data_IF_384998153557
#
_entry.id   IF_384998153557
#
_cell.length_a   1.000
_cell.length_b   1.000
_cell.length_c   1.000
_cell.angle_alpha   90.00
_cell.angle_beta   90.00
_cell.angle_gamma   90.00
#
_symmetry.space_group_name_H-M   'P 1'
#
loop_
_entity.id
_entity.type
_entity.pdbx_description
1 polymer ?
#
# COMPACT_ATOMS: atom_id res chain seq x y z
N UNK A 1 38.34 -41.62 -42.43
CA UNK A 1 38.05 -40.95 -41.20
C UNK A 1 37.67 -39.93 -41.15
N UNK A 2 36.88 -39.32 -41.46
CA UNK A 2 36.48 -37.53 -41.80
C UNK A 2 35.00 -37.33 -40.98
N UNK A 3 33.44 -38.31 -41.15
CA UNK A 3 32.62 -38.23 -41.05
C UNK A 3 32.40 -38.26 -39.14
N UNK A 4 33.28 -39.06 -38.43
CA UNK A 4 32.76 -38.56 -37.17
C UNK A 4 32.85 -37.20 -36.26
N UNK A 5 34.20 -36.67 -36.80
CA UNK A 5 34.42 -35.50 -36.35
C UNK A 5 33.28 -34.42 -36.28
N UNK A 6 32.47 -34.39 -37.70
CA UNK A 6 31.39 -33.48 -38.04
C UNK A 6 29.94 -33.57 -37.21
N UNK A 7 29.61 -34.63 -36.26
CA UNK A 7 28.82 -35.01 -35.73
C UNK A 7 28.84 -34.52 -34.64
N UNK A 8 29.82 -34.42 -33.61
CA UNK A 8 30.37 -34.23 -31.99
C UNK A 8 29.89 -32.45 -32.26
N UNK A 9 30.50 -31.73 -33.81
CA UNK A 9 30.77 -30.41 -33.21
C UNK A 9 28.79 -29.88 -33.29
N UNK A 10 28.07 -30.84 -34.07
CA UNK A 10 26.80 -30.17 -34.02
C UNK A 10 26.04 -30.33 -32.27
N UNK A 11 26.47 -31.45 -31.27
CA UNK A 11 25.86 -31.49 -30.61
C UNK A 11 26.57 -30.50 -29.51
N UNK A 12 27.50 -29.77 -29.70
CA UNK A 12 28.45 -29.25 -28.67
C UNK A 12 27.32 -27.87 -29.19
N UNK A 13 26.39 -27.39 -29.57
CA UNK A 13 25.92 -26.29 -29.71
C UNK A 13 24.78 -26.02 -29.03
N UNK A 14 24.41 -27.04 -28.68
CA UNK A 14 23.09 -27.03 -28.04
C UNK A 14 22.33 -26.70 -26.15
N UNK A 15 23.81 -26.52 -25.32
CA UNK A 15 23.57 -26.26 -24.31
C UNK A 15 24.30 -24.69 -23.76
N UNK A 16 23.95 -24.02 -24.26
CA UNK A 16 24.38 -22.67 -23.71
C UNK A 16 22.78 -21.98 -23.36
N UNK A 17 21.65 -22.36 -23.19
CA UNK A 17 20.88 -21.45 -22.52
C UNK A 17 22.13 -21.26 -21.23
N UNK A 18 22.53 -19.87 -21.61
CA UNK A 18 22.30 -18.87 -20.53
C UNK A 18 21.32 -18.70 -19.97
N UNK A 19 21.02 -18.94 -18.56
CA UNK A 19 20.36 -18.50 -17.79
C UNK A 19 20.61 -17.18 -17.18
N UNK A 20 20.21 -16.36 -18.39
CA UNK A 20 20.00 -14.40 -17.59
C UNK A 20 19.87 -14.70 -15.87
N UNK A 21 21.04 -14.30 -15.26
CA UNK A 21 20.80 -13.91 -13.31
C UNK A 21 19.42 -13.55 -13.62
N UNK A 22 18.17 -13.71 -13.41
CA UNK A 22 17.14 -13.31 -12.59
C UNK A 22 17.66 -11.71 -11.86
N UNK A 23 17.99 -10.80 -12.68
CA UNK A 23 18.25 -9.33 -12.32
C UNK A 23 17.09 -9.46 -10.87
N UNK A 24 17.52 -9.45 -9.42
CA UNK A 24 16.51 -9.37 -8.74
C UNK A 24 15.89 -7.97 -8.87
N UNK A 25 14.68 -7.34 -8.64
CA UNK A 25 14.09 -5.97 -8.74
C UNK A 25 15.05 -5.26 -7.29
N UNK A 26 15.33 -4.12 -7.84
CA UNK A 26 16.02 -3.21 -6.87
C UNK A 26 14.40 -2.75 -5.72
N UNK A 27 14.66 -2.81 -4.63
CA UNK A 27 13.19 -2.12 -3.72
C UNK A 27 13.87 -1.10 -2.62
N UNK A 28 13.27 0.37 -3.49
CA UNK A 28 13.50 1.42 -2.44
C UNK A 28 12.50 1.20 -1.04
N UNK A 29 13.24 1.63 -0.03
CA UNK A 29 11.98 1.19 0.77
C UNK A 29 11.44 3.09 0.77
N UNK A 30 10.14 2.59 1.39
CA UNK A 30 9.33 3.92 1.50
C UNK A 30 9.48 4.56 2.78
N UNK A 31 9.49 5.53 2.87
CA UNK A 31 9.60 6.70 4.03
C UNK A 31 8.29 7.17 4.61
N UNK A 32 7.09 6.67 5.27
CA UNK A 32 6.11 7.43 5.68
C UNK A 32 6.19 8.53 6.65
N UNK A 33 5.74 9.14 6.71
CA UNK A 33 5.76 10.45 7.27
C UNK A 33 4.27 10.73 8.71
N UNK A 34 4.61 11.23 9.35
CA UNK A 34 3.40 11.29 10.50
C UNK A 34 2.93 12.48 9.88
N UNK A 35 1.25 13.07 9.96
CA UNK A 35 1.20 13.99 9.24
C UNK A 35 1.14 14.30 7.92
N UNK A 36 -0.06 14.72 7.23
CA UNK A 36 0.10 15.32 5.52
C UNK A 36 0.40 16.39 5.68
N UNK A 37 1.20 17.03 4.28
CA UNK A 37 1.44 18.46 3.86
C UNK A 37 0.50 18.92 3.12
N UNK A 38 0.45 19.87 2.20
CA UNK A 38 -0.86 21.07 1.54
C UNK A 38 -1.37 19.65 0.40
N UNK A 39 -0.37 18.78 -0.16
CA UNK A 39 -0.55 18.35 -1.25
C UNK A 39 -1.56 16.86 -0.94
N UNK A 40 -0.62 16.30 -0.06
CA UNK A 40 -1.15 15.42 0.66
C UNK A 40 -2.78 15.14 0.71
N UNK A 41 -2.96 16.54 1.73
CA UNK A 41 -4.26 16.60 2.77
C UNK A 41 -5.15 16.83 1.53
N UNK A 42 -4.84 17.53 0.38
CA UNK A 42 -5.97 17.41 -0.67
C UNK A 42 -6.25 16.85 -0.65
N UNK A 43 -5.03 15.31 -1.56
CA UNK A 43 -5.22 13.88 -2.03
C UNK A 43 -6.10 13.65 -1.27
N UNK A 44 -5.85 13.45 0.27
CA UNK A 44 -6.87 12.86 1.50
C UNK A 44 -8.30 13.08 1.32
N UNK A 45 -8.40 14.78 1.42
CA UNK A 45 -9.50 15.30 1.68
C UNK A 45 -10.70 14.73 0.47
N UNK A 46 -10.14 14.68 -0.60
CA UNK A 46 -10.74 14.59 -2.15
C UNK A 46 -10.74 13.17 -2.03
N UNK A 47 -9.89 12.42 -2.02
CA UNK A 47 -9.94 10.76 -2.43
C UNK A 47 -10.07 9.88 -0.90
N UNK A 48 -10.55 10.18 0.08
CA UNK A 48 -10.44 8.92 1.03
C UNK A 48 -11.87 9.99 1.37
N UNK A 49 -12.66 10.72 1.01
CA UNK A 49 -13.94 11.14 1.66
C UNK A 49 -14.73 9.81 1.93
N UNK A 50 -15.12 9.35 1.27
CA UNK A 50 -15.72 8.12 1.73
C UNK A 50 -15.28 7.16 3.13
N UNK A 51 -14.18 6.84 2.95
CA UNK A 51 -13.81 6.39 3.58
C UNK A 51 -13.63 7.02 5.37
N UNK A 52 -13.48 8.19 5.18
CA UNK A 52 -12.90 8.65 6.29
C UNK A 52 -14.41 8.56 6.93
N UNK A 53 -15.63 9.23 5.96
CA UNK A 53 -17.22 8.82 6.45
C UNK A 53 -17.44 7.52 7.15
N UNK A 54 -17.16 6.88 6.28
CA UNK A 54 -16.80 5.41 7.10
C UNK A 54 -16.26 5.13 8.16
N UNK A 55 -15.22 5.08 8.49
CA UNK A 55 -14.98 5.16 9.71
C UNK A 55 -15.57 6.04 10.83
N UNK A 56 -15.62 6.72 10.60
CA UNK A 56 -16.33 7.66 11.46
C UNK A 56 -18.07 7.20 12.05
N UNK A 57 -18.79 6.79 10.51
CA UNK A 57 -19.85 5.63 10.88
C UNK A 57 -19.79 4.35 11.64
N UNK A 58 -18.52 3.99 11.59
CA UNK A 58 -18.34 2.76 12.22
C UNK A 58 -18.34 3.25 13.05
N UNK A 59 -17.31 4.13 14.01
CA UNK A 59 -17.51 4.32 15.43
C UNK A 59 -18.20 4.52 15.91
N UNK A 60 -19.13 5.45 15.35
CA UNK A 60 -20.46 6.04 15.81
C UNK A 60 -21.83 4.57 16.04
N UNK A 61 -21.62 3.79 14.97
CA UNK A 61 -22.75 3.03 15.16
C UNK A 61 -22.34 1.02 15.36
N UNK A 62 -20.93 1.01 15.19
CA UNK A 62 -20.70 -0.47 15.60
C UNK A 62 -19.41 -0.46 16.51
N UNK A 63 -18.84 0.69 17.30
CA UNK A 63 -17.77 0.70 18.08
C UNK A 63 -18.11 0.90 19.33
N UNK A 64 -17.25 0.74 20.36
CA UNK A 64 -17.75 1.33 21.63
C UNK A 64 -18.35 2.62 22.21
N UNK A 65 -18.62 3.34 21.00
CA UNK A 65 -19.33 5.16 21.31
C UNK A 65 -21.15 4.35 21.61
N UNK A 66 -21.66 3.26 20.65
CA UNK A 66 -23.15 2.74 21.20
C UNK A 66 -23.14 1.66 22.17
N UNK A 67 -22.25 1.70 23.10
CA UNK A 67 -22.06 0.40 23.86
C UNK A 67 -21.60 0.89 25.29
N UNK A 68 -21.98 2.30 25.34
CA UNK A 68 -21.70 2.87 26.43
C UNK A 68 -22.09 2.75 27.94
N UNK A 69 -21.28 2.87 28.79
CA UNK A 69 -21.98 2.07 30.21
C UNK A 69 -23.21 2.51 30.74
N UNK A 70 -23.77 1.64 31.27
CA UNK A 70 -25.21 2.46 31.73
C UNK A 70 -24.93 3.20 33.16
N UNK A 71 -25.38 4.31 32.82
CA UNK A 71 -25.37 5.23 34.06
C UNK A 71 -26.65 5.40 34.84
N UNK A 72 -26.18 6.04 35.89
CA UNK A 72 -27.53 6.28 36.93
C UNK A 72 -27.36 7.92 36.88
N UNK A 73 -28.41 8.67 37.58
CA UNK A 73 -28.49 9.94 37.29
C UNK A 73 -27.60 10.61 38.74
N UNK A 74 -26.70 11.18 38.03
CA UNK A 74 -25.43 11.74 38.90
C UNK A 74 -24.42 11.58 38.91
N UNK A 75 -24.14 10.32 37.79
CA UNK A 75 -22.97 9.68 37.90
C UNK A 75 -22.24 10.22 36.56
N UNK A 76 -21.25 11.53 36.85
CA UNK A 76 -20.84 12.54 35.66
C UNK A 76 -19.92 11.60 34.95
N UNK A 77 -19.29 10.75 36.38
CA UNK A 77 -17.78 9.94 35.64
C UNK A 77 -17.92 8.90 34.96
N UNK A 78 -19.46 8.43 34.74
CA UNK A 78 -19.56 7.22 34.24
C UNK A 78 -20.22 7.54 32.45
N UNK A 79 -20.52 9.00 32.27
CA UNK A 79 -20.90 9.16 31.14
C UNK A 79 -19.59 9.61 30.07
N UNK A 80 -19.77 8.69 29.09
CA UNK A 80 -18.90 8.80 27.80
C UNK A 80 -18.85 9.82 26.98
N UNK A 81 -18.61 10.99 26.22
CA UNK A 81 -18.08 11.76 25.24
C UNK A 81 -17.76 10.61 24.03
N UNK A 82 -17.82 11.79 23.17
CA UNK A 82 -17.66 11.72 21.63
C UNK A 82 -16.01 12.00 21.69
N UNK A 83 -15.07 10.77 21.62
CA UNK A 83 -13.85 10.77 21.49
C UNK A 83 -12.96 9.74 20.43
N UNK A 84 -13.42 10.56 18.97
CA UNK A 84 -13.13 10.32 17.47
C UNK A 84 -11.54 10.96 17.35
N UNK A 85 -10.28 10.09 17.20
CA UNK A 85 -9.23 10.57 16.41
C UNK A 85 -9.44 9.52 15.46
N UNK A 86 -8.46 10.01 14.40
CA UNK A 86 -8.12 9.58 13.12
C UNK A 86 -6.64 9.73 12.77
N UNK A 87 -5.64 9.76 12.61
CA UNK A 87 -3.57 9.68 12.25
C UNK A 87 -3.72 9.10 10.73
N UNK A 88 -2.99 10.01 9.91
CA UNK A 88 -2.38 9.97 8.73
C UNK A 88 -1.21 9.31 8.57
N UNK A 89 -0.53 8.34 7.99
CA UNK A 89 1.26 8.31 7.65
C UNK A 89 1.45 8.33 6.15
N UNK A 90 1.54 9.55 5.30
CA UNK A 90 2.10 9.75 4.29
C UNK A 90 3.38 9.52 3.41
N UNK A 91 3.20 9.25 2.19
CA UNK A 91 4.13 9.21 1.42
C UNK A 91 4.07 10.07 -0.11
N UNK A 92 4.54 10.47 -0.48
CA UNK A 92 4.24 11.17 -1.56
C UNK A 92 5.50 10.46 -2.58
N UNK A 93 5.08 9.72 -4.02
CA UNK A 93 5.97 9.12 -4.76
C UNK A 93 5.45 9.26 -6.16
N UNK A 94 5.76 9.31 -7.68
CA UNK A 94 5.69 9.34 -8.44
C UNK A 94 6.18 7.85 -9.06
N UNK A 95 4.76 7.04 -9.34
CA UNK A 95 4.81 5.56 -9.20
C UNK A 95 4.72 5.12 -10.45
N UNK A 96 3.94 6.56 -11.33
CA UNK A 96 3.94 6.14 -13.16
C UNK A 96 5.10 6.75 -13.68
N UNK A 97 5.67 7.60 -13.18
CA UNK A 97 6.84 8.70 -13.92
C UNK A 97 6.04 9.95 -14.87
N UNK A 98 5.42 10.02 -14.01
CA UNK A 98 4.37 10.80 -15.07
C UNK A 98 4.80 12.75 -14.72
N UNK A 99 6.07 13.08 -13.66
CA UNK A 99 6.17 13.56 -12.87
C UNK A 99 5.16 14.14 -11.81
N UNK A 100 4.21 13.65 -11.64
CA UNK A 100 3.49 13.69 -10.18
C UNK A 100 3.38 12.36 -9.58
N UNK A 101 3.36 13.29 -8.36
CA UNK A 101 3.61 12.01 -7.17
C UNK A 101 2.09 11.28 -6.69
N UNK A 102 2.05 10.20 -6.86
CA UNK A 102 0.96 9.04 -6.02
C UNK A 102 1.40 9.33 -4.52
N UNK A 103 0.03 9.28 -3.73
CA UNK A 103 -0.31 9.43 -1.97
C UNK A 103 -0.34 8.23 -1.87
N UNK A 104 0.18 7.96 -0.95
CA UNK A 104 0.06 6.82 -0.16
C UNK A 104 -0.49 6.80 1.11
N UNK A 105 -1.41 6.61 1.43
CA UNK A 105 -1.73 7.27 2.56
C UNK A 105 -2.16 5.69 3.81
N UNK A 106 -1.58 5.95 4.76
CA UNK A 106 -1.75 4.87 5.98
C UNK A 106 -2.79 5.39 6.66
N UNK A 107 -3.78 4.85 7.45
CA UNK A 107 -4.94 5.21 7.89
C UNK A 107 -5.01 4.46 9.27
N UNK A 108 -4.99 5.32 10.57
CA UNK A 108 -4.80 4.95 12.23
C UNK A 108 -5.98 5.74 12.19
N UNK A 109 -6.62 4.86 13.58
CA UNK A 109 -7.73 5.42 14.63
C UNK A 109 -8.42 4.44 15.39
N UNK A 110 -9.32 5.03 16.00
CA UNK A 110 -9.77 4.08 16.74
C UNK A 110 -10.78 2.88 16.49
N UNK A 111 -10.22 1.69 16.31
CA UNK A 111 -11.19 0.39 15.94
C UNK A 111 -10.50 0.46 14.25
N UNK A 112 -9.38 0.84 13.83
CA UNK A 112 -9.44 0.79 12.43
C UNK A 112 -8.20 0.32 12.23
N UNK A 113 -7.31 -0.46 12.85
CA UNK A 113 -6.38 -1.10 13.29
C UNK A 113 -6.70 -2.65 13.94
N UNK A 114 -5.78 -3.27 13.40
CA UNK A 114 -5.58 -4.74 13.74
C UNK A 114 -4.31 -5.16 14.27
N UNK A 115 -4.02 -6.43 14.71
CA UNK A 115 -2.68 -7.29 15.28
C UNK A 115 -1.73 -6.92 14.78
N UNK A 116 -2.71 -7.31 13.14
CA UNK A 116 -1.35 -7.59 11.97
C UNK A 116 -0.78 -5.85 11.00
N UNK A 117 -1.54 -4.71 11.57
CA UNK A 117 -1.38 -3.53 11.45
C UNK A 117 -2.31 -2.75 11.25
N UNK A 118 -2.58 -1.38 10.23
CA UNK A 118 -3.67 -0.78 9.53
C UNK A 118 -3.57 -0.77 8.25
N UNK A 119 -4.13 -0.22 7.32
CA UNK A 119 -5.01 -0.45 5.43
C UNK A 119 -4.22 1.04 4.93
N UNK A 120 -3.61 0.41 3.83
CA UNK A 120 -2.80 1.65 3.40
C UNK A 120 -3.88 2.08 2.26
N UNK A 121 -3.67 2.81 1.85
CA UNK A 121 -4.50 3.38 0.18
C UNK A 121 -3.49 4.26 -0.76
N UNK A 122 -4.00 3.73 -1.87
CA UNK A 122 -2.72 4.75 -2.83
C UNK A 122 -3.75 5.47 -3.62
N UNK A 123 -3.24 6.93 -3.46
CA UNK A 123 -4.17 8.14 -4.25
C UNK A 123 -3.75 8.74 -5.32
N UNK A 124 -4.22 8.51 -6.51
CA UNK A 124 -3.76 9.14 -8.30
C UNK A 124 -4.55 10.41 -7.86
N UNK A 125 -3.45 11.47 -8.75
CA UNK A 125 -4.79 12.23 -9.66
C UNK A 125 -4.48 11.93 -10.99
N UNK A 126 -6.14 11.80 -10.84
CA UNK A 126 -6.46 11.47 -12.48
C UNK A 126 -7.79 12.95 -13.10
N UNK A 127 -6.77 13.70 -14.01
CA UNK A 127 -7.87 14.83 -14.83
C UNK A 127 -8.29 15.78 -13.33
N UNK A 128 -7.51 16.55 -12.33
CA UNK A 128 -7.66 16.93 -11.39
C UNK A 128 -8.14 16.46 -10.11
N UNK A 129 -8.87 15.00 -10.25
CA UNK A 129 -9.43 14.70 -9.20
C UNK A 129 -8.63 13.20 -8.58
N UNK A 130 -8.52 13.41 -7.22
CA UNK A 130 -7.75 12.31 -6.94
C UNK A 130 -8.59 10.98 -6.18
N UNK A 131 -8.49 9.81 -6.71
CA UNK A 131 -9.10 8.92 -6.74
C UNK A 131 -8.26 7.72 -6.13
N UNK A 132 -8.57 6.88 -5.49
CA UNK A 132 -7.92 5.61 -5.10
C UNK A 132 -8.15 4.81 -6.38
N UNK A 133 -6.43 4.32 -6.39
CA UNK A 133 -6.47 3.29 -7.22
C UNK A 133 -5.12 2.12 -6.45
N UNK A 134 -5.20 2.10 -5.19
CA UNK A 134 -4.84 0.97 -4.62
C UNK A 134 -4.92 1.04 -2.88
N UNK A 135 -5.62 -0.33 -2.54
CA UNK A 135 -5.74 -0.68 -0.59
C UNK A 135 -4.46 -1.75 -0.75
N UNK A 136 -4.36 -1.77 0.29
CA UNK A 136 -3.31 -3.14 0.92
C UNK A 136 -3.26 -2.90 2.39
N UNK A 137 -3.17 -4.30 2.81
CA UNK A 137 -2.64 -4.65 4.07
C UNK A 137 -1.63 -5.96 4.40
N UNK A 138 -0.86 -5.14 5.26
CA UNK A 138 -0.47 -4.22 6.23
C UNK A 138 0.18 -3.71 5.52
N UNK A 139 0.31 -2.58 6.06
CA UNK A 139 1.18 -1.78 5.25
C UNK A 139 2.23 -0.64 6.30
N UNK A 140 3.27 -1.31 6.62
CA UNK A 140 4.48 -1.56 7.35
C UNK A 140 5.69 -2.34 6.68
N UNK A 141 7.06 -1.28 6.54
CA UNK A 141 8.01 -1.78 5.42
C UNK A 141 7.58 -1.24 4.47
N UNK A 142 7.46 -0.55 3.71
CA UNK A 142 6.64 -0.80 2.41
C UNK A 142 8.13 -0.11 1.83
N UNK A 143 7.88 -0.89 0.51
CA UNK A 143 8.91 -0.10 -0.63
C UNK A 143 8.44 -0.32 -2.01
N UNK A 144 9.19 0.68 -3.11
CA UNK A 144 8.61 0.93 -4.32
C UNK A 144 9.71 0.13 -5.20
N UNK A 145 9.15 -0.98 -5.78
CA UNK A 145 9.94 -1.74 -6.55
C UNK A 145 10.83 -1.40 -7.86
N UNK A 146 11.49 -1.48 -8.62
CA UNK A 146 12.17 -1.23 -10.06
C UNK A 146 10.87 -2.00 -11.07
N UNK A 147 10.45 -3.06 -10.64
CA UNK A 147 9.64 -3.68 -11.49
C UNK A 147 8.29 -2.48 -12.16
N UNK A 148 8.02 -2.87 -13.10
CA UNK A 148 6.79 -2.22 -13.58
C UNK A 148 5.62 -3.02 -14.38
N UNK A 149 4.28 -2.66 -13.58
CA UNK A 149 2.97 -3.79 -13.84
C UNK A 149 2.15 -2.06 -14.17
N UNK A 150 2.00 -2.17 -15.95
CA UNK A 150 0.74 -1.91 -16.61
C UNK A 150 1.04 0.02 -16.51
N UNK A 151 2.76 0.23 -16.55
CA UNK A 151 3.10 1.43 -16.41
C UNK A 151 3.64 2.12 -15.07
N UNK A 152 2.99 1.27 -13.63
CA UNK A 152 3.16 2.06 -12.65
C UNK A 152 4.25 0.65 -11.89
N UNK A 153 4.98 1.54 -10.98
CA UNK A 153 6.42 0.90 -10.22
C UNK A 153 5.19 -0.06 -9.28
N UNK A 154 5.81 -1.39 -9.25
CA UNK A 154 5.29 -2.27 -7.80
C UNK A 154 5.73 -1.77 -6.38
N UNK A 155 4.21 -2.07 -5.71
CA UNK A 155 4.58 -1.60 -4.47
C UNK A 155 5.25 -3.45 -3.57
N UNK A 156 6.15 -3.24 -2.93
CA UNK A 156 6.69 -4.43 -1.75
C UNK A 156 6.19 -3.85 -0.45
N UNK A 157 5.87 -5.01 0.45
CA UNK A 157 6.01 -5.17 1.62
C UNK A 157 6.71 -6.32 2.07
N UNK A 158 7.66 -5.70 3.42
CA UNK A 158 9.00 -6.59 3.58
C UNK A 158 8.56 -6.99 5.11
N UNK A 159 8.79 -8.16 5.23
CA UNK A 159 8.79 -8.77 7.02
C UNK A 159 9.90 -7.96 7.54
N UNK A 160 9.56 -8.35 8.67
CA UNK A 160 10.62 -8.15 10.15
C UNK A 160 12.09 -8.61 9.44
N UNK A 161 12.01 -9.39 8.60
CA UNK A 161 13.92 -9.71 8.04
C UNK A 161 13.89 -9.43 6.47
N UNK A 162 13.51 -8.46 6.49
CA UNK A 162 14.11 -7.48 5.20
C UNK A 162 13.17 -8.62 4.35
N UNK A 163 12.27 -9.74 3.94
CA UNK A 163 12.13 -10.41 2.95
C UNK A 163 10.85 -10.28 2.66
N UNK A 164 10.63 -9.79 0.88
CA UNK A 164 9.38 -9.71 0.10
C UNK A 164 8.61 -10.88 0.82
N UNK A 165 7.26 -10.30 1.36
CA UNK A 165 6.11 -11.31 1.81
C UNK A 165 5.07 -11.10 1.17
N UNK A 166 4.58 -9.95 0.07
CA UNK A 166 3.62 -9.25 -0.70
C UNK A 166 4.24 -8.70 -1.37
N UNK A 167 3.76 -8.49 -2.42
CA UNK A 167 3.54 -7.71 -4.13
C UNK A 167 2.49 -7.28 -4.15
N UNK A 168 2.31 -6.03 -4.48
CA UNK A 168 1.02 -5.02 -5.07
C UNK A 168 1.15 -4.49 -6.35
N UNK A 169 0.42 -5.43 -7.57
CA UNK A 169 0.88 -4.92 -8.82
C UNK A 169 -0.09 -3.82 -9.74
N UNK A 170 -0.06 -2.80 -10.26
CA UNK A 170 -0.93 -2.37 -11.15
C UNK A 170 -1.51 -3.00 -12.38
N UNK A 171 -3.45 -3.45 -12.52
CA UNK A 171 -3.64 -4.34 -13.48
C UNK A 171 -4.01 -3.23 -14.39
N UNK A 172 -3.47 -1.83 -14.70
CA UNK A 172 -4.29 -1.06 -15.10
C UNK A 172 -5.01 -0.21 -14.68
N UNK A 173 -5.79 -0.29 -13.75
CA UNK A 173 -7.15 0.20 -12.91
C UNK A 173 -7.13 0.43 -11.70
N UNK A 174 -6.48 -0.59 -10.84
CA UNK A 174 -5.86 -0.38 -9.63
C UNK A 174 -4.77 -1.90 -9.19
N UNK A 175 -4.49 -1.15 -7.72
CA UNK A 175 -3.32 -2.20 -7.38
C UNK A 175 -3.72 -3.58 -6.41
N UNK A 176 -3.28 -4.68 -6.94
CA UNK A 176 -4.25 -6.06 -6.84
C UNK A 176 -2.95 -6.89 -5.89
N UNK A 177 -2.68 -7.41 -4.85
CA UNK A 177 -1.70 -7.54 -4.20
C UNK A 177 -1.80 -9.10 -3.72
N UNK A 178 -1.06 -9.81 -3.80
CA UNK A 178 -0.82 -10.93 -4.15
C UNK A 178 -0.98 -11.96 -2.25
#
# INVERSE_FOLDING_TARGET
>A
MTSIIRIIFILLQLTLFSASPVQSADITPLELFEGANKYETEAIAEGLTETILSNVRHYLTESTFIYGPSCSNGEDNCRQNFEYWQSFEVASVDLDMNGSDEVIVVVDGVGLCGSGGCHAYILANKNYTWAIIGRFFPAHYLGVSSNISNGYSDINYKDKRGEVSYSCRFDGNFYECD
#
